data_IF_006335628712
#
_entry.id   IF_006335628712
#
_cell.length_a   1.000
_cell.length_b   1.000
_cell.length_c   1.000
_cell.angle_alpha   90.00
_cell.angle_beta   90.00
_cell.angle_gamma   90.00
#
_symmetry.space_group_name_H-M   'P 1'
#
loop_
_entity.id
_entity.type
_entity.pdbx_description
1 polymer ?
#
# COMPACT_ATOMS: atom_id res chain seq x y z
N UNK A 1 38.99 7.89 11.84
CA UNK A 1 37.72 7.61 12.13
C UNK A 1 36.68 6.81 11.03
N UNK A 2 36.84 5.10 11.70
CA UNK A 2 36.93 4.30 10.50
C UNK A 2 35.36 4.01 10.25
N UNK A 3 35.10 4.31 8.78
CA UNK A 3 34.12 3.43 7.87
C UNK A 3 33.94 1.69 8.50
N UNK A 4 33.13 1.51 9.33
CA UNK A 4 32.80 -0.33 9.46
C UNK A 4 31.87 0.00 8.56
N UNK A 5 33.36 -0.98 7.39
CA UNK A 5 32.70 -1.88 6.29
C UNK A 5 31.07 -2.67 6.58
N UNK A 6 29.88 -2.14 6.14
CA UNK A 6 28.85 -2.86 6.33
C UNK A 6 28.98 -3.99 5.33
N UNK A 7 28.76 -5.10 5.72
CA UNK A 7 28.29 -5.70 4.17
C UNK A 7 27.67 -5.89 4.04
N UNK A 8 26.89 -6.01 2.61
CA UNK A 8 26.14 -5.79 1.53
C UNK A 8 25.26 -6.37 2.09
N UNK A 9 23.56 -6.02 2.21
CA UNK A 9 22.62 -7.28 2.79
C UNK A 9 22.50 -8.08 1.26
N UNK A 10 22.18 -8.86 1.55
CA UNK A 10 21.76 -10.62 0.18
C UNK A 10 20.70 -10.09 -0.31
N UNK A 11 19.67 -9.37 0.46
CA UNK A 11 18.49 -8.80 -0.52
C UNK A 11 17.82 -7.65 0.75
N UNK A 12 16.85 -6.62 -0.10
CA UNK A 12 16.81 -6.12 0.92
C UNK A 12 15.37 -5.80 -0.13
N UNK A 13 13.89 -5.49 1.01
CA UNK A 13 12.86 -5.40 -0.04
C UNK A 13 11.85 -4.30 1.35
N UNK A 14 11.00 -3.56 0.95
CA UNK A 14 10.04 -2.66 1.45
C UNK A 14 8.54 -2.83 1.63
N UNK A 15 8.58 -3.00 2.89
CA UNK A 15 6.91 -3.25 3.62
C UNK A 15 6.21 -2.29 3.90
N UNK A 16 4.99 -2.48 3.29
CA UNK A 16 3.63 -1.46 3.50
C UNK A 16 2.22 -2.57 4.35
N UNK A 17 1.09 -1.85 4.56
CA UNK A 17 0.23 -2.13 5.49
C UNK A 17 -1.03 -1.02 5.22
N UNK A 18 -1.89 -2.21 5.06
CA UNK A 18 -3.36 -1.24 5.93
C UNK A 18 -3.52 0.18 4.75
N UNK A 19 -3.01 0.37 3.31
CA UNK A 19 -2.93 1.45 2.67
C UNK A 19 -4.62 2.08 2.75
N UNK A 20 -5.60 0.95 2.53
CA UNK A 20 -7.04 1.52 2.71
C UNK A 20 -7.71 2.71 2.23
N UNK A 21 -6.81 2.75 1.28
CA UNK A 21 -7.56 4.03 -0.08
C UNK A 21 -8.81 3.68 0.00
N UNK A 22 -9.34 5.36 -0.29
CA UNK A 22 -10.81 5.66 -0.80
C UNK A 22 -10.47 6.79 -1.29
N UNK A 23 -11.20 7.51 -2.01
CA UNK A 23 -11.82 8.99 -2.52
C UNK A 23 -12.29 9.63 -1.64
N UNK A 24 -12.36 9.30 -0.31
CA UNK A 24 -13.02 10.14 0.38
C UNK A 24 -13.04 10.58 1.87
N UNK A 25 -13.29 12.15 2.19
CA UNK A 25 -12.88 12.80 3.14
C UNK A 25 -12.44 12.02 4.67
N UNK A 26 -11.28 12.26 5.44
CA UNK A 26 -10.78 11.26 6.74
C UNK A 26 -12.44 11.34 6.94
N UNK A 27 -12.20 9.77 7.69
CA UNK A 27 -13.53 9.33 8.73
C UNK A 27 -13.02 8.64 9.94
N UNK A 28 -13.79 7.81 10.44
CA UNK A 28 -13.14 7.10 11.52
C UNK A 28 -13.36 5.66 11.64
N UNK A 29 -12.52 4.93 12.33
CA UNK A 29 -13.00 3.53 12.60
C UNK A 29 -14.81 3.17 13.31
N UNK A 30 -14.88 1.86 13.16
CA UNK A 30 -15.97 1.48 14.01
C UNK A 30 -16.25 2.06 14.99
N UNK A 31 -15.32 1.81 15.84
CA UNK A 31 -15.39 2.31 17.03
C UNK A 31 -15.71 3.82 17.39
N UNK A 32 -14.92 4.63 16.39
CA UNK A 32 -14.70 6.11 16.32
C UNK A 32 -13.50 6.58 17.16
N UNK A 33 -13.17 5.46 17.34
CA UNK A 33 -11.80 5.54 18.50
C UNK A 33 -10.41 6.23 17.21
N UNK A 34 -10.28 5.61 16.45
CA UNK A 34 -9.27 5.90 15.15
C UNK A 34 -9.08 7.10 14.14
N UNK A 35 -9.19 7.64 13.85
CA UNK A 35 -9.27 8.56 12.52
C UNK A 35 -8.20 7.82 11.28
N UNK A 36 -9.18 7.59 10.41
CA UNK A 36 -8.63 7.39 8.80
C UNK A 36 -8.73 8.34 7.89
N UNK A 37 -7.57 8.31 7.71
CA UNK A 37 -6.84 9.01 6.57
C UNK A 37 -7.11 8.74 5.25
N UNK A 38 -8.67 8.30 4.62
CA UNK A 38 -8.50 7.58 3.22
C UNK A 38 -7.81 8.14 2.41
N UNK A 39 -7.74 9.16 1.52
CA UNK A 39 -7.10 10.33 0.59
C UNK A 39 -5.49 10.40 0.81
N UNK A 40 -5.35 10.74 2.52
CA UNK A 40 -3.69 10.64 2.31
C UNK A 40 -3.01 9.41 2.82
N UNK A 41 -3.74 7.95 2.01
CA UNK A 41 -2.66 7.48 2.49
C UNK A 41 -1.78 6.95 0.67
N UNK A 42 -2.51 7.50 -0.14
CA UNK A 42 -1.96 7.96 -0.97
C UNK A 42 -0.68 8.32 -1.32
N UNK A 43 -0.95 9.42 -0.59
CA UNK A 43 0.15 10.55 -0.13
C UNK A 43 1.28 9.71 0.18
N UNK A 44 1.12 9.01 1.69
CA UNK A 44 2.28 7.93 2.24
C UNK A 44 3.19 7.07 1.12
N UNK A 45 1.95 6.37 0.71
CA UNK A 45 2.41 5.33 -0.66
C UNK A 45 3.18 5.99 -0.85
N UNK A 46 3.11 7.75 -1.77
CA UNK A 46 3.87 8.07 -2.68
C UNK A 46 5.59 8.64 -2.37
N UNK A 47 5.30 8.37 -0.66
CA UNK A 47 6.49 8.98 0.25
C UNK A 47 7.20 7.59 0.14
N UNK A 48 6.63 6.88 0.84
CA UNK A 48 7.33 5.51 0.99
C UNK A 48 7.91 4.69 -0.61
N UNK A 49 7.15 5.07 -1.59
CA UNK A 49 8.31 4.89 -2.92
C UNK A 49 9.46 5.70 -2.43
N UNK A 50 9.09 6.88 -2.96
CA UNK A 50 10.27 7.61 -2.58
C UNK A 50 11.70 7.31 -1.98
N UNK A 51 11.00 7.30 -0.68
CA UNK A 51 12.06 6.88 0.24
C UNK A 51 13.19 5.53 -0.26
N UNK A 52 12.38 4.08 -0.85
CA UNK A 52 13.01 3.34 -1.40
C UNK A 52 14.03 3.46 -2.18
N UNK A 53 13.46 4.69 -2.91
CA UNK A 53 14.20 5.18 -4.40
C UNK A 53 14.95 5.66 -3.78
N UNK A 54 15.61 6.07 -2.57
CA UNK A 54 16.06 7.16 -2.54
C UNK A 54 17.44 6.34 -1.75
N UNK A 55 16.80 5.25 -0.98
CA UNK A 55 18.01 4.78 -0.30
C UNK A 55 19.16 4.28 -0.81
N UNK A 56 19.95 4.03 0.17
CA UNK A 56 21.35 3.82 -0.42
C UNK A 56 21.10 1.57 -0.99
N UNK A 57 20.33 1.43 -0.26
CA UNK A 57 19.73 -0.35 -0.55
C UNK A 57 18.59 0.31 -0.93
N UNK A 58 18.76 -0.22 -2.12
CA UNK A 58 17.17 -0.19 -2.80
C UNK A 58 16.29 -1.85 -3.04
N UNK A 59 15.20 -1.64 -2.51
CA UNK A 59 14.33 -2.78 -2.51
C UNK A 59 14.41 -3.58 -3.93
N UNK A 60 14.66 -5.05 -3.43
CA UNK A 60 14.26 -5.77 -4.93
C UNK A 60 13.09 -6.17 -4.91
N UNK A 61 12.31 -6.06 -3.87
CA UNK A 61 10.67 -6.30 -4.08
C UNK A 61 9.96 -5.24 -2.54
N UNK A 62 8.71 -5.70 -2.80
CA UNK A 62 7.93 -4.62 -2.64
C UNK A 62 6.84 -5.92 -1.80
N UNK A 63 6.49 -6.11 -0.56
CA UNK A 63 5.22 -6.49 0.49
C UNK A 63 4.55 -5.22 0.98
N UNK A 64 3.34 -5.49 0.03
CA UNK A 64 2.01 -5.17 0.62
C UNK A 64 0.98 -6.23 1.04
N UNK A 65 1.15 -5.76 2.61
CA UNK A 65 0.25 -7.39 3.60
C UNK A 65 -0.93 -6.83 3.78
N UNK A 66 -2.04 -6.70 2.57
CA UNK A 66 -3.13 -6.67 2.50
C UNK A 66 -3.91 -5.61 2.66
N UNK A 67 -5.27 -4.97 2.77
CA UNK A 67 -6.51 -3.88 2.61
C UNK A 67 -5.82 -2.99 2.11
N UNK A 68 -5.54 -3.31 0.88
CA UNK A 68 -4.80 -1.90 -0.16
C UNK A 68 -5.84 -0.81 -0.56
N UNK A 69 -6.98 -0.90 -0.32
CA UNK A 69 -8.33 -0.19 -0.44
C UNK A 69 -8.92 -0.26 0.75
N UNK A 70 -10.08 0.85 1.29
CA UNK A 70 -11.46 0.64 1.69
C UNK A 70 -12.42 -0.22 1.75
N UNK A 71 -13.28 -0.43 2.40
CA UNK A 71 -14.35 -1.20 1.67
C UNK A 71 -15.08 -0.66 1.32
N UNK A 72 -15.42 0.83 2.02
CA UNK A 72 -16.42 2.04 2.15
C UNK A 72 -15.76 2.27 0.07
N UNK A 73 -15.18 1.39 -0.41
CA UNK A 73 -15.06 1.66 -1.67
C UNK A 73 -16.23 0.90 -2.86
N UNK A 74 -17.03 0.18 -2.12
CA UNK A 74 -17.48 -1.14 -2.39
C UNK A 74 -19.07 -0.28 -2.55
N UNK A 75 -19.57 0.45 -1.38
CA UNK A 75 -21.01 1.36 -1.29
C UNK A 75 -20.56 2.17 -1.72
N UNK A 76 -20.09 2.77 -2.38
CA UNK A 76 -19.71 4.44 -3.75
C UNK A 76 -19.55 3.35 -5.20
N UNK A 77 -19.42 2.20 -5.26
CA UNK A 77 -19.53 1.36 -6.92
C UNK A 77 -18.21 2.13 -7.17
N UNK A 78 -16.86 2.11 -6.35
CA UNK A 78 -15.72 3.20 -6.52
C UNK A 78 -14.40 1.51 -6.49
N UNK A 79 -14.53 0.34 -5.89
CA UNK A 79 -13.59 -0.40 -6.05
C UNK A 79 -12.48 -0.51 -7.27
N UNK A 80 -12.97 -0.71 -7.91
CA UNK A 80 -12.52 -0.98 -9.01
C UNK A 80 -11.23 0.23 -9.37
N UNK A 81 -11.87 1.15 -9.62
CA UNK A 81 -11.15 2.60 -9.57
C UNK A 81 -10.17 2.95 -8.64
N UNK A 82 -10.58 2.78 -7.34
CA UNK A 82 -9.86 3.15 -6.27
C UNK A 82 -8.50 1.70 -6.24
N UNK A 83 -8.16 0.64 -6.84
CA UNK A 83 -7.50 0.17 -7.03
C UNK A 83 -6.80 -0.13 -8.08
N UNK A 84 -6.97 1.06 -9.36
CA UNK A 84 -6.08 1.15 -10.51
C UNK A 84 -5.67 2.32 -10.03
N UNK A 85 -6.14 2.97 -8.76
CA UNK A 85 -5.44 4.41 -8.76
C UNK A 85 -4.66 3.84 -7.75
N UNK A 86 -4.10 3.02 -7.04
CA UNK A 86 -3.15 2.25 -5.96
C UNK A 86 -2.40 1.65 -6.79
N UNK A 87 -2.65 0.47 -7.62
CA UNK A 87 -2.09 -0.29 -8.12
C UNK A 87 -1.04 0.87 -9.21
N UNK A 88 -1.58 1.78 -9.77
CA UNK A 88 -1.20 2.69 -10.75
C UNK A 88 0.39 3.35 -9.95
N UNK A 89 0.06 3.75 -8.82
CA UNK A 89 1.16 4.34 -7.63
C UNK A 89 2.48 3.44 -7.76
N UNK A 90 2.02 1.64 -7.37
CA UNK A 90 2.86 0.69 -7.23
C UNK A 90 3.69 0.89 -8.89
N UNK A 91 3.08 1.17 -10.01
CA UNK A 91 3.45 0.86 -11.17
C UNK A 91 4.84 1.89 -11.22
N UNK A 92 4.55 3.11 -10.76
CA UNK A 92 5.90 3.54 -10.74
C UNK A 92 7.27 3.37 -10.18
N UNK A 93 7.22 2.44 -8.99
CA UNK A 93 8.80 1.52 -8.51
C UNK A 93 9.45 1.15 -9.67
N UNK A 94 10.26 0.66 -8.96
CA UNK A 94 11.32 -0.28 -10.00
C UNK A 94 11.46 -1.85 -9.94
N UNK A 95 10.59 -2.46 -8.93
CA UNK A 95 10.49 -3.51 -8.60
C UNK A 95 9.08 -4.42 -8.13
N UNK A 96 9.09 -6.07 -8.95
CA UNK A 96 7.88 -6.48 -8.27
C UNK A 96 7.53 -6.15 -6.78
N UNK A 97 5.65 -6.43 -7.10
CA UNK A 97 5.06 -5.76 -6.00
C UNK A 97 4.21 -7.37 -5.40
N UNK A 98 4.45 -7.76 -4.42
CA UNK A 98 3.65 -8.71 -3.39
C UNK A 98 2.37 -8.50 -2.72
N UNK A 99 1.30 -9.12 -3.39
CA UNK A 99 0.01 -8.30 -2.54
C UNK A 99 -0.81 -9.47 -2.08
N UNK A 100 -0.70 -9.32 -0.76
CA UNK A 100 -1.34 -10.26 0.31
C UNK A 100 -2.94 -9.38 0.37
N UNK A 101 -3.88 -10.58 0.68
CA UNK A 101 -5.37 -10.45 0.41
C UNK A 101 -5.65 -9.93 1.89
N UNK A 102 -6.22 -9.05 2.58
CA UNK A 102 -7.23 -8.69 3.67
C UNK A 102 -8.54 -8.87 3.40
N UNK A 103 -8.51 -8.29 4.77
CA UNK A 103 -10.62 -8.51 4.61
C UNK A 103 -11.02 -7.51 3.44
N UNK A 104 -10.78 -6.38 3.43
CA UNK A 104 -11.17 -5.36 2.93
C UNK A 104 -10.68 -5.70 1.49
N UNK A 105 -10.05 -6.30 0.74
CA UNK A 105 -10.09 -6.93 -0.53
C UNK A 105 -11.62 -7.47 -0.73
N UNK A 106 -12.21 -8.49 0.18
CA UNK A 106 -13.06 -9.41 -0.30
C UNK A 106 -14.49 -8.59 0.52
N UNK A 107 -14.24 -7.03 1.00
CA UNK A 107 -15.66 -7.06 1.02
C UNK A 107 -15.71 -5.62 -0.23
N UNK A 108 -14.64 -5.74 -1.25
CA UNK A 108 -14.86 -4.72 -2.62
C UNK A 108 -14.92 -5.95 -3.41
N UNK A 109 -14.45 -6.76 -3.33
CA UNK A 109 -14.15 -8.19 -4.72
C UNK A 109 -14.85 -9.39 -4.24
N UNK A 110 -15.66 -10.16 -4.91
CA UNK A 110 -16.18 -11.45 -5.15
C UNK A 110 -14.20 -12.44 -5.24
N UNK A 111 -13.92 -13.36 -4.49
CA UNK A 111 -12.80 -14.06 -4.63
C UNK A 111 -12.75 -15.02 -5.86
N UNK A 112 -13.68 -14.67 -6.91
CA UNK A 112 -13.70 -15.12 -8.10
C UNK A 112 -13.07 -14.15 -9.17
N UNK A 113 -13.56 -12.34 -8.40
CA UNK A 113 -12.66 -11.55 -9.40
C UNK A 113 -11.40 -11.04 -9.17
N UNK A 114 -10.88 -11.68 -7.79
CA UNK A 114 -9.51 -11.35 -7.91
C UNK A 114 -8.61 -12.64 -8.24
N UNK A 115 -9.19 -13.70 -8.92
CA UNK A 115 -8.60 -15.12 -9.45
C UNK A 115 -8.51 -15.14 -10.56
#
# INVERSE_FOLDING_TARGET
>A
MDRCCKEAPLFTFGVIADIQYADLDDGYDYSRTRKRYYRTSLQLLKKAQKSWSESDWKPDFIVQLGDIIDGFNAAHGASERALETVLAEFSSGSGPVHHVWGNHEFYNFSRSALM
#
